data_IF_171393181761
#
_entry.id   IF_171393181761
#
_cell.length_a   1.000
_cell.length_b   1.000
_cell.length_c   1.000
_cell.angle_alpha   90.00
_cell.angle_beta   90.00
_cell.angle_gamma   90.00
#
_symmetry.space_group_name_H-M   'P 1'
#
loop_
_entity.id
_entity.type
_entity.pdbx_description
1 polymer ?
#
# COMPACT_ATOMS: atom_id res chain seq x y z
N UNK A 1 -3.32 -12.64 -7.04
CA UNK A 1 -5.03 -11.03 -6.63
C UNK A 1 -3.92 -10.28 -5.18
N UNK A 2 -3.98 -8.63 -5.63
CA UNK A 2 -3.30 -7.81 -4.63
C UNK A 2 -4.24 -7.21 -3.26
N UNK A 3 -3.51 -8.06 -1.92
CA UNK A 3 -4.10 -7.52 -0.75
C UNK A 3 -3.50 -6.35 0.41
N UNK A 4 -4.12 -5.48 0.13
CA UNK A 4 -2.98 -4.18 1.18
C UNK A 4 -3.48 -3.86 2.33
N UNK A 5 -2.57 -4.27 3.25
CA UNK A 5 -2.96 -4.42 4.69
C UNK A 5 -2.97 -2.82 5.51
N UNK A 6 -3.54 -2.06 5.94
CA UNK A 6 -3.19 -0.93 6.67
C UNK A 6 -4.27 -0.98 7.69
N UNK A 7 -3.69 0.24 8.91
CA UNK A 7 -3.69 0.58 10.00
C UNK A 7 -4.75 2.12 9.70
N UNK A 8 -4.08 3.14 9.29
CA UNK A 8 -4.51 3.70 8.94
C UNK A 8 -4.13 4.83 7.37
N UNK A 9 -5.39 5.17 7.10
CA UNK A 9 -5.74 5.98 5.72
C UNK A 9 -5.26 7.50 5.34
N UNK A 10 -5.41 8.01 6.73
CA UNK A 10 -5.42 9.25 6.49
C UNK A 10 -4.30 9.84 7.25
N UNK A 11 -3.69 9.74 8.11
CA UNK A 11 -2.79 9.85 8.90
C UNK A 11 -1.37 9.21 9.10
N UNK A 12 -1.08 8.48 8.13
CA UNK A 12 0.10 8.02 8.17
C UNK A 12 0.70 7.89 6.40
N UNK A 13 1.41 8.41 6.83
CA UNK A 13 2.38 8.92 5.26
C UNK A 13 2.89 7.41 4.42
N UNK A 14 3.37 6.50 5.56
CA UNK A 14 3.48 5.33 4.66
C UNK A 14 2.46 4.11 4.08
N UNK A 15 1.23 4.37 4.89
CA UNK A 15 -0.27 3.61 4.17
C UNK A 15 -0.24 4.45 3.12
N UNK A 16 -0.79 5.44 3.44
CA UNK A 16 -0.71 6.64 1.99
C UNK A 16 -0.13 6.31 0.94
N UNK A 17 1.20 6.44 0.91
CA UNK A 17 1.34 5.93 -0.11
C UNK A 17 1.39 4.97 -1.15
N UNK A 18 1.70 3.60 -0.56
CA UNK A 18 1.05 2.52 -0.76
C UNK A 18 -0.21 2.50 -1.84
N UNK A 19 -1.55 3.08 -0.60
CA UNK A 19 -2.66 3.61 -1.36
C UNK A 19 -2.45 3.64 -2.49
N UNK A 20 -2.20 5.06 -2.35
CA UNK A 20 -2.02 6.22 -3.97
C UNK A 20 -1.90 5.50 -4.83
N UNK A 21 -0.52 4.79 -4.63
CA UNK A 21 0.23 4.13 -5.80
C UNK A 21 -1.00 3.05 -6.43
N UNK A 22 -1.21 1.90 -5.44
CA UNK A 22 -2.51 1.15 -6.50
C UNK A 22 -3.59 2.16 -6.86
N UNK A 23 -4.08 2.98 -6.36
CA UNK A 23 -4.89 3.67 -6.74
C UNK A 23 -4.84 4.14 -7.99
N UNK A 24 -3.99 5.42 -7.95
CA UNK A 24 -3.47 6.41 -9.36
C UNK A 24 -3.23 5.13 -10.32
N UNK A 25 -2.18 4.18 -10.44
CA UNK A 25 -2.44 3.39 -11.19
C UNK A 25 -3.89 2.42 -11.80
N UNK A 26 -4.56 2.02 -11.29
CA UNK A 26 -5.94 1.91 -11.68
C UNK A 26 -5.77 0.00 -11.33
N UNK A 27 -4.60 -0.18 -10.52
CA UNK A 27 -4.33 -1.43 -9.84
C UNK A 27 -5.77 -2.07 -9.30
N UNK A 28 -6.17 -3.14 -9.56
CA UNK A 28 -7.65 -4.04 -8.83
C UNK A 28 -6.32 -4.53 -7.27
N UNK A 29 -7.20 -4.03 -6.08
CA UNK A 29 -6.25 -4.53 -5.00
C UNK A 29 -8.05 -4.73 -3.82
N UNK A 30 -7.81 -5.82 -3.09
CA UNK A 30 -8.43 -5.71 -1.97
C UNK A 30 -7.83 -4.72 -1.06
N UNK A 31 -8.62 -4.27 0.32
CA UNK A 31 -8.15 -3.44 1.16
C UNK A 31 -8.24 -4.08 2.72
N UNK A 32 -7.36 -4.77 3.23
CA UNK A 32 -7.60 -5.02 4.30
C UNK A 32 -7.22 -4.25 5.33
N UNK A 33 -8.38 -3.41 6.28
CA UNK A 33 -7.89 -2.10 7.46
C UNK A 33 -8.27 -2.87 8.54
N UNK A 34 -6.91 -2.51 9.65
CA UNK A 34 -6.55 -2.82 10.66
C UNK A 34 -6.46 -1.87 11.65
N UNK A 35 -7.12 -1.39 12.47
CA UNK A 35 -6.84 -0.61 13.37
C UNK A 35 -5.96 -0.65 14.20
N UNK A 36 -5.28 0.54 15.01
CA UNK A 36 -4.54 0.48 15.44
C UNK A 36 -5.30 -0.06 17.07
N UNK A 37 -4.70 -1.14 18.00
CA UNK A 37 -5.01 -1.01 19.36
C UNK A 37 -4.50 -0.28 20.12
N UNK A 38 -5.91 0.05 21.09
CA UNK A 38 -5.42 1.87 21.93
C UNK A 38 -4.57 0.58 22.96
N UNK A 39 -4.60 -0.27 23.21
CA UNK A 39 -3.57 -1.07 24.23
C UNK A 39 -2.22 -1.20 23.86
N UNK A 40 -1.88 -0.55 22.29
CA UNK A 40 -0.72 -0.64 22.16
C UNK A 40 -0.34 -2.13 21.60
N UNK A 41 -0.92 -3.29 21.50
CA UNK A 41 -0.28 -4.92 20.99
C UNK A 41 -0.81 -4.45 19.44
N UNK A 42 -0.79 -3.37 18.88
CA UNK A 42 -0.70 -3.95 17.08
C UNK A 42 0.09 -4.80 16.64
N UNK A 43 1.19 -4.35 17.50
CA UNK A 43 2.50 -4.85 16.63
C UNK A 43 2.56 -6.50 16.21
N UNK A 44 1.64 -7.44 17.59
CA UNK A 44 1.72 -8.46 18.04
C UNK A 44 -0.06 -8.95 16.67
N UNK A 45 -0.48 -8.15 16.72
CA UNK A 45 -1.71 -8.27 15.65
C UNK A 45 -1.32 -8.08 14.70
N UNK A 46 -0.66 -7.51 14.21
CA UNK A 46 0.44 -7.13 12.66
C UNK A 46 0.89 -8.64 12.08
N UNK A 47 2.01 -9.22 13.19
CA UNK A 47 2.67 -10.02 13.14
C UNK A 47 1.65 -11.29 12.16
N UNK A 48 1.10 -11.12 12.80
CA UNK A 48 -0.31 -12.22 11.59
C UNK A 48 -0.21 -12.40 10.66
N UNK A 49 0.40 -11.45 9.93
CA UNK A 49 0.00 -10.77 8.43
C UNK A 49 1.30 -10.06 7.76
N UNK A 50 2.24 -9.83 8.55
CA UNK A 50 3.16 -8.61 8.19
C UNK A 50 4.49 -9.05 9.20
N UNK A 51 5.34 -9.76 8.45
CA UNK A 51 6.70 -10.38 9.05
C UNK A 51 7.42 -9.43 10.27
N UNK A 52 7.17 -7.97 9.49
CA UNK A 52 8.29 -7.00 10.59
C UNK A 52 7.07 -6.33 11.31
N UNK A 53 5.96 -6.96 11.14
CA UNK A 53 4.80 -6.71 12.60
C UNK A 53 4.46 -4.93 12.33
N UNK A 54 4.46 -4.53 11.12
CA UNK A 54 4.17 -3.02 10.40
C UNK A 54 3.23 -3.34 9.13
N UNK A 55 2.48 -2.17 9.21
CA UNK A 55 2.10 -1.60 8.43
C UNK A 55 2.24 -0.28 7.57
N UNK A 56 2.34 -0.24 6.01
CA UNK A 56 1.62 -0.87 5.19
C UNK A 56 2.26 -2.53 4.91
N UNK A 57 1.22 -3.17 4.35
CA UNK A 57 2.02 -4.78 3.82
C UNK A 57 1.16 -5.58 2.37
N UNK A 58 1.85 -5.51 1.45
CA UNK A 58 1.12 -6.01 0.52
C UNK A 58 1.36 -7.84 0.57
N UNK A 59 0.36 -8.13 0.16
CA UNK A 59 0.25 -9.84 -0.31
C UNK A 59 -0.47 -9.95 -1.73
N UNK A 60 0.60 -10.68 -2.06
CA UNK A 60 0.48 -10.95 -3.64
C UNK A 60 0.74 -12.17 -3.82
N UNK A 61 -0.09 -13.04 -4.20
CA UNK A 61 0.06 -14.66 -4.39
C UNK A 61 0.66 -15.37 -2.83
N UNK A 62 2.00 -15.51 -3.07
CA UNK A 62 2.83 -16.16 -2.02
C UNK A 62 4.03 -14.82 -2.02
N UNK A 63 4.06 -14.45 -2.13
CA UNK A 63 4.69 -12.87 -1.63
C UNK A 63 3.90 -12.07 -0.61
N UNK A 64 4.95 -11.61 0.33
CA UNK A 64 4.56 -10.67 1.36
C UNK A 64 5.66 -9.54 0.90
N UNK A 65 5.33 -8.32 1.06
CA UNK A 65 5.89 -7.33 0.94
C UNK A 65 5.60 -6.05 1.80
N UNK A 66 6.58 -5.75 2.55
CA UNK A 66 6.39 -4.87 3.82
C UNK A 66 7.46 -3.58 3.49
N UNK A 67 6.76 -2.39 4.05
CA UNK A 67 7.33 -1.32 3.82
C UNK A 67 7.22 -0.52 2.39
N UNK A 68 6.91 0.76 2.34
CA UNK A 68 6.16 1.79 1.84
C UNK A 68 6.86 1.46 0.22
N UNK A 69 8.06 2.06 0.25
CA UNK A 69 8.97 2.00 -0.55
C UNK A 69 9.02 0.59 -1.17
N UNK A 70 9.35 -0.49 -0.54
CA UNK A 70 9.57 -2.02 -1.16
C UNK A 70 8.08 -2.48 -1.80
N UNK A 71 6.80 -1.61 -1.19
CA UNK A 71 5.75 -2.27 -2.27
C UNK A 71 5.65 -1.56 -3.40
N UNK A 72 6.07 0.13 -3.37
CA UNK A 72 5.73 0.74 -4.71
C UNK A 72 7.22 0.28 -6.04
N UNK A 73 7.79 -0.39 -5.32
CA UNK A 73 9.26 -1.08 -6.09
C UNK A 73 9.10 -2.39 -6.71
N UNK A 74 8.03 -3.10 -5.72
CA UNK A 74 7.57 -4.32 -6.08
C UNK A 74 6.46 -3.86 -7.17
N UNK A 75 5.67 -3.13 -7.30
CA UNK A 75 4.34 -3.11 -8.32
C UNK A 75 5.41 -2.09 -9.50
N UNK A 76 6.43 -1.56 -9.31
CA UNK A 76 6.86 -1.00 -10.73
C UNK A 76 7.77 -1.89 -11.24
N UNK A 77 8.56 -2.66 -10.83
CA UNK A 77 8.54 -3.94 -11.28
C UNK A 77 7.82 -5.00 -12.10
N UNK A 78 6.51 -5.45 -11.33
CA UNK A 78 5.46 -6.02 -11.94
C UNK A 78 4.36 -5.20 -13.21
N UNK A 79 4.82 -3.85 -13.39
CA UNK A 79 3.77 -2.95 -13.66
C UNK A 79 4.87 -1.86 -14.87
N UNK A 80 5.70 -2.82 -15.39
CA UNK A 80 6.91 -1.42 -16.44
C UNK A 80 5.92 0.04 -16.83
N UNK A 81 5.01 -0.20 -17.12
CA UNK A 81 4.14 1.28 -17.85
C UNK A 81 4.15 2.37 -16.62
N UNK A 82 4.44 1.41 -15.29
CA UNK A 82 4.67 2.68 -14.27
C UNK A 82 5.77 3.54 -14.52
N UNK A 83 7.04 3.05 -14.85
CA UNK A 83 8.46 3.75 -15.25
C UNK A 83 8.38 4.33 -16.55
N UNK A 84 7.79 3.62 -17.38
CA UNK A 84 7.70 4.45 -19.12
C UNK A 84 6.63 5.73 -19.19
N UNK A 85 5.76 5.83 -18.51
CA UNK A 85 4.85 6.40 -18.79
C UNK A 85 5.40 7.60 -17.87
N UNK A 86 5.77 8.43 -18.03
CA UNK A 86 6.31 10.10 -17.71
C UNK A 86 4.94 10.12 -17.14
N UNK A 87 4.40 9.82 -16.56
CA UNK A 87 2.77 9.84 -15.86
C UNK A 87 2.82 11.05 -15.26
N UNK A 88 2.21 12.06 -16.41
CA UNK A 88 1.94 13.34 -15.69
C UNK A 88 0.78 13.07 -14.93
N UNK A 89 1.30 13.76 -13.50
CA UNK A 89 0.03 13.47 -12.23
C UNK A 89 -0.76 15.06 -12.92
N UNK A 90 -1.52 14.47 -13.46
CA UNK A 90 -2.67 15.39 -13.82
C UNK A 90 -3.59 15.95 -12.54
N UNK A 91 -3.47 17.15 -12.24
CA UNK A 91 -3.68 18.07 -11.19
C UNK A 91 -5.53 17.82 -11.18
N UNK A 92 -5.74 16.95 -10.17
CA UNK A 92 -7.18 16.49 -9.89
C UNK A 92 -8.03 17.55 -9.82
N UNK A 93 -7.81 19.23 -9.81
CA UNK A 93 -8.73 20.30 -9.62
C UNK A 93 -8.93 20.86 -11.62
N UNK A 94 -8.22 20.22 -12.47
CA UNK A 94 -8.17 20.23 -14.00
C UNK A 94 -9.47 20.07 -14.50
N UNK A 95 -10.51 20.04 -13.75
CA UNK A 95 -11.32 19.10 -14.02
C UNK A 95 -12.92 19.91 -13.31
N UNK A 96 -13.40 20.97 -13.16
CA UNK A 96 -14.29 21.52 -12.85
C UNK A 96 -14.72 22.66 -13.78
#
# INVERSE_FOLDING_TARGET
MYVLHIANRQTSSWSLRAWLTLRQLEIPFELAFHPFDEQGNSHADFRRFSPSGRVPCLHHDQRVVWDSLAIIEYLAERHPQILSSGTVIKDPREGI
#
